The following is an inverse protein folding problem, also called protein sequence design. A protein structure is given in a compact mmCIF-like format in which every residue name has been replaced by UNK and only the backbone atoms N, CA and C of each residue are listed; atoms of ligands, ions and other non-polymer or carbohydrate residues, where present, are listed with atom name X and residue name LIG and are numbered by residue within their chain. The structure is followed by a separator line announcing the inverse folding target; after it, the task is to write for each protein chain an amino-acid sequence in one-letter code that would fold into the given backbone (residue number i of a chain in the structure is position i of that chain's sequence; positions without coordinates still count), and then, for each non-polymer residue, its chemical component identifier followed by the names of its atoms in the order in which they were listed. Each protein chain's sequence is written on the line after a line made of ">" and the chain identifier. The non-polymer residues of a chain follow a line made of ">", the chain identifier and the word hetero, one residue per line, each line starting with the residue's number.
data_IF_202491404713
#
_entry.id   IF_202491404713
#
_cell.length_a   1.000
_cell.length_b   1.000
_cell.length_c   1.000
_cell.angle_alpha   90.00
_cell.angle_beta   90.00
_cell.angle_gamma   90.00
#
_symmetry.space_group_name_H-M   'P 1'
#
loop_
_entity.id
_entity.type
_entity.pdbx_description
1 polymer ?
#
# COMPACT_ATOMS: atom_id res chain seq x y z
N UNK A 1 -17.06 0.74 -6.32
CA UNK A 1 -16.58 0.23 -5.37
C UNK A 1 -15.82 1.29 -4.05
N UNK A 2 -15.74 2.50 -4.55
CA UNK A 2 -15.55 3.45 -3.17
C UNK A 2 -16.77 3.68 -2.34
N UNK A 3 -17.84 3.66 -2.49
CA UNK A 3 -18.93 3.94 -1.76
C UNK A 3 -19.40 2.30 -1.07
N UNK A 4 -18.89 1.64 -1.48
CA UNK A 4 -19.20 0.59 -0.95
C UNK A 4 -17.99 0.38 0.28
N UNK A 5 -16.79 1.31 0.25
CA UNK A 5 -15.74 1.15 1.45
C UNK A 5 -15.93 2.23 1.89
N UNK A 6 -16.99 2.86 2.23
CA UNK A 6 -17.43 4.40 2.62
C UNK A 6 -17.04 5.86 2.56
N UNK A 7 -16.61 6.03 1.27
CA UNK A 7 -16.03 6.95 0.64
C UNK A 7 -16.83 7.29 -0.46
N UNK A 8 -18.14 8.50 -0.52
CA UNK A 8 -18.83 8.91 -1.08
C UNK A 8 -18.82 9.92 -2.26
N UNK A 9 -17.33 9.52 -2.46
CA UNK A 9 -16.85 10.62 -3.69
C UNK A 9 -16.57 10.21 -5.31
N UNK A 10 -16.90 10.68 -6.40
CA UNK A 10 -16.78 10.00 -7.77
C UNK A 10 -15.42 10.56 -8.17
N UNK A 11 -15.06 9.96 -9.61
CA UNK A 11 -14.17 9.90 -10.18
C UNK A 11 -13.71 11.64 -10.40
N UNK A 12 -15.10 12.29 -11.22
CA UNK A 12 -15.25 13.89 -11.30
C UNK A 12 -14.82 14.79 -10.17
N UNK A 13 -15.27 14.06 -8.79
CA UNK A 13 -14.92 14.99 -7.84
C UNK A 13 -13.27 14.72 -7.31
N UNK A 14 -12.48 13.62 -7.28
CA UNK A 14 -11.10 13.77 -7.08
C UNK A 14 -10.48 13.96 -8.49
N UNK A 15 -11.14 14.08 -9.81
CA UNK A 15 -9.99 14.68 -10.91
C UNK A 15 -10.13 16.61 -10.87
N UNK A 16 -11.59 16.95 -10.25
CA UNK A 16 -11.61 18.36 -9.71
C UNK A 16 -10.93 18.71 -8.70
N UNK A 17 -10.14 17.76 -7.46
CA UNK A 17 -9.25 18.37 -6.51
C UNK A 17 -8.19 18.34 -7.00
N UNK A 18 -7.51 16.99 -7.85
CA UNK A 18 -6.16 17.08 -8.83
C UNK A 18 -6.30 18.48 -9.35
N UNK A 19 -7.47 18.76 -10.23
CA UNK A 19 -7.09 20.03 -10.93
C UNK A 19 -7.16 21.29 -10.11
N UNK A 20 -7.71 21.64 -9.18
CA UNK A 20 -7.40 22.30 -8.52
C UNK A 20 -6.10 22.17 -7.23
N UNK A 21 -5.12 21.75 -7.27
CA UNK A 21 -4.09 20.99 -6.19
C UNK A 21 -2.63 21.57 -7.25
N UNK A 22 -2.64 20.59 -8.43
CA UNK A 22 -2.17 21.40 -9.41
C UNK A 22 -1.99 22.84 -9.86
N UNK A 23 -3.18 23.20 -10.23
CA UNK A 23 -3.41 24.66 -10.40
C UNK A 23 -2.95 25.74 -9.06
N UNK A 24 -2.94 25.50 -7.80
CA UNK A 24 -2.60 25.77 -6.89
C UNK A 24 -1.17 25.98 -6.44
N UNK A 25 -0.36 25.20 -7.05
CA UNK A 25 1.11 24.54 -6.86
C UNK A 25 1.12 23.83 -5.70
N UNK A 26 0.38 22.88 -5.74
CA UNK A 26 1.43 21.44 -5.18
C UNK A 26 2.02 20.68 -5.93
N UNK A 27 3.14 20.91 -4.76
CA UNK A 27 4.67 20.31 -4.88
C UNK A 27 4.62 18.72 -4.99
N UNK A 28 3.36 18.15 -4.46
CA UNK A 28 3.26 16.66 -4.20
C UNK A 28 1.82 16.06 -3.65
N UNK A 29 1.83 15.04 -4.54
CA UNK A 29 0.02 14.33 -4.06
C UNK A 29 0.42 12.92 -4.20
N UNK A 30 0.39 12.36 -3.55
CA UNK A 30 0.57 10.67 -3.24
C UNK A 30 -0.79 10.42 -3.16
N UNK A 31 -1.22 9.54 -4.30
CA UNK A 31 -2.58 8.86 -4.54
C UNK A 31 -2.65 7.53 -4.14
N UNK A 32 -3.19 6.86 -3.20
CA UNK A 32 -3.61 5.54 -3.09
C UNK A 32 -4.48 4.98 -3.49
N UNK A 33 -4.31 3.62 -3.80
CA UNK A 33 -5.57 2.80 -5.04
C UNK A 33 -5.23 1.56 -3.94
N UNK A 34 -6.27 0.97 -3.24
CA UNK A 34 -6.52 0.20 -2.10
C UNK A 34 -6.71 -1.65 -3.16
N UNK A 35 -6.30 -2.71 -2.55
CA UNK A 35 -7.29 -3.99 -3.28
C UNK A 35 -7.16 -4.33 -1.97
N UNK A 36 -8.18 -5.55 -2.50
CA UNK A 36 -8.93 -6.47 -1.40
C UNK A 36 -10.51 -5.52 -0.64
N UNK A 37 -10.57 -4.87 -1.57
CA UNK A 37 -11.97 -3.84 -1.32
C UNK A 37 -12.94 -5.20 -1.75
N UNK A 38 -14.59 -4.14 -1.19
CA UNK A 38 -15.97 -5.03 -1.42
C UNK A 38 -16.22 -4.62 -3.03
N UNK A 39 -16.80 -5.72 -3.91
CA UNK A 39 -17.05 -5.33 -4.71
C UNK A 39 -15.63 -5.27 -5.76
N UNK A 40 -14.26 -5.44 -5.87
CA UNK A 40 -13.15 -6.13 -6.85
C UNK A 40 -13.57 -7.26 -7.23
N UNK A 41 -12.94 -7.04 -8.00
CA UNK A 41 -11.96 -8.31 -8.71
C UNK A 41 -10.66 -8.48 -9.17
N UNK A 42 -9.82 -9.56 -9.98
CA UNK A 42 -9.00 -9.04 -10.56
C UNK A 42 -8.90 -7.71 -11.55
N UNK A 43 -9.82 -7.98 -12.51
CA UNK A 43 -9.74 -7.02 -13.41
C UNK A 43 -9.91 -5.66 -13.10
N UNK A 44 -10.62 -5.33 -12.46
CA UNK A 44 -10.78 -4.26 -11.71
C UNK A 44 -9.60 -3.10 -11.07
N UNK A 45 -9.31 -4.25 -10.37
CA UNK A 45 -7.71 -3.81 -9.71
C UNK A 45 -6.89 -3.51 -10.93
N UNK A 46 -6.65 -4.03 -12.41
CA UNK A 46 -6.05 -3.95 -13.73
C UNK A 46 -6.88 -2.85 -14.10
N UNK A 47 -7.97 -2.52 -14.18
CA UNK A 47 -8.60 -1.19 -14.41
C UNK A 47 -8.17 0.09 -13.89
N UNK A 48 -7.66 -0.26 -12.44
CA UNK A 48 -7.01 0.80 -11.76
C UNK A 48 -6.29 1.62 -12.20
N UNK A 49 -5.33 0.45 -12.78
CA UNK A 49 -3.74 1.37 -13.75
C UNK A 49 -4.42 1.53 -14.69
N UNK A 50 -5.08 1.57 -15.96
CA UNK A 50 -5.64 2.27 -16.98
C UNK A 50 -6.01 3.66 -16.51
N UNK A 51 -6.97 4.07 -15.14
CA UNK A 51 -6.99 5.09 -14.60
C UNK A 51 -5.87 6.26 -14.01
N UNK A 52 -4.95 5.34 -13.26
CA UNK A 52 -3.80 5.81 -13.04
C UNK A 52 -3.18 6.27 -14.16
N UNK A 53 -2.59 5.82 -14.93
CA UNK A 53 -2.44 6.52 -16.81
C UNK A 53 -3.25 7.57 -17.13
N UNK A 54 -4.39 7.79 -17.15
CA UNK A 54 -5.10 8.64 -17.18
C UNK A 54 -4.72 9.73 -16.41
N UNK A 55 -4.72 9.64 -14.94
CA UNK A 55 -4.76 11.35 -14.11
C UNK A 55 -2.95 11.45 -13.91
N UNK A 56 -2.20 10.14 -14.23
CA UNK A 56 -1.05 10.91 -14.79
C UNK A 56 -0.49 11.68 -16.29
N UNK A 57 -1.61 11.15 -16.80
CA UNK A 57 -1.61 12.13 -18.25
C UNK A 57 -1.65 13.52 -18.04
N UNK A 58 -2.64 13.53 -17.18
CA UNK A 58 -3.62 15.11 -17.08
C UNK A 58 -2.93 15.50 -16.22
N UNK A 59 -2.55 15.00 -15.02
CA UNK A 59 -2.01 16.07 -13.64
C UNK A 59 -0.62 15.45 -13.29
N UNK A 60 -0.31 14.52 -13.97
CA UNK A 60 0.97 14.01 -13.34
C UNK A 60 2.60 15.41 -14.14
N UNK A 61 2.32 15.85 -14.98
CA UNK A 61 3.29 16.32 -15.70
C UNK A 61 4.94 17.06 -15.22
N UNK A 62 4.53 17.78 -13.86
CA UNK A 62 4.86 18.28 -12.77
C UNK A 62 5.70 17.39 -11.95
N UNK A 63 5.12 16.27 -12.33
CA UNK A 63 5.88 14.90 -11.41
C UNK A 63 5.38 15.36 -9.71
N UNK A 64 4.08 16.00 -10.15
CA UNK A 64 3.53 16.19 -8.95
C UNK A 64 2.32 15.32 -7.92
N UNK A 65 2.18 13.89 -8.98
CA UNK A 65 1.09 13.22 -8.89
C UNK A 65 2.09 12.14 -8.96
N UNK A 66 1.96 11.04 -7.53
CA UNK A 66 2.29 9.90 -7.07
C UNK A 66 1.24 8.95 -6.96
N UNK A 67 0.64 8.01 -8.20
CA UNK A 67 -0.02 6.93 -7.30
C UNK A 67 0.77 5.75 -7.12
N UNK A 68 -0.37 5.16 -5.83
CA UNK A 68 0.10 3.73 -5.84
C UNK A 68 -1.17 2.56 -5.61
N UNK A 69 -0.58 1.74 -5.94
CA UNK A 69 -1.50 0.50 -5.22
C UNK A 69 -0.80 -0.09 -4.57
N UNK A 70 -1.65 -0.29 -3.32
CA UNK A 70 -1.47 -0.98 -2.38
C UNK A 70 -2.54 -2.09 -1.97
N UNK A 71 -2.61 -2.98 -1.17
CA UNK A 71 -2.99 -4.25 -0.39
C UNK A 71 -3.41 -3.37 0.81
N UNK A 72 -5.22 -3.38 0.99
CA UNK A 72 -5.62 -2.67 2.85
C UNK A 72 -4.68 -3.51 3.43
N UNK A 73 -4.28 -2.86 4.03
CA UNK A 73 -2.83 -3.60 5.04
C UNK A 73 -3.37 -4.81 5.66
N UNK A 74 -2.42 -5.52 5.73
CA UNK A 74 -2.69 -7.13 5.74
C UNK A 74 -3.54 -7.48 6.89
N UNK A 75 -4.44 -6.43 7.62
CA UNK A 75 -5.14 -7.14 8.48
C UNK A 75 -6.76 -6.56 8.01
N UNK A 76 -7.52 -6.79 8.08
CA UNK A 76 -8.39 -6.10 8.34
C UNK A 76 -8.84 -5.75 10.03
N UNK A 77 -8.75 -4.36 10.52
CA UNK A 77 -8.46 -4.04 11.53
C UNK A 77 -9.20 -4.38 12.61
N UNK A 78 -8.94 -4.95 13.82
CA UNK A 78 -9.51 -5.02 14.96
C UNK A 78 -10.60 -3.81 15.58
N UNK A 79 -11.93 -3.86 15.65
CA UNK A 79 -12.50 -2.72 16.05
C UNK A 79 -13.35 -1.93 14.74
N UNK A 80 -12.80 -2.46 13.64
CA UNK A 80 -12.91 -1.70 12.32
C UNK A 80 -14.52 -2.19 12.03
N UNK A 81 -15.57 -1.53 11.46
CA UNK A 81 -16.95 -2.15 11.25
C UNK A 81 -16.48 -3.66 9.92
N UNK A 82 -15.97 -3.13 9.15
CA UNK A 82 -15.19 -4.48 8.46
C UNK A 82 -15.22 -6.02 9.11
N UNK A 83 -14.61 -5.60 10.10
CA UNK A 83 -13.34 -7.31 11.10
C UNK A 83 -15.01 -6.80 11.88
N UNK A 84 -15.75 -6.19 12.35
CA UNK A 84 -16.88 -6.65 13.68
C UNK A 84 -17.81 -7.45 12.76
N UNK A 85 -18.45 -7.02 12.09
CA UNK A 85 -19.35 -7.28 11.19
C UNK A 85 -18.79 -7.62 9.31
N UNK A 86 -18.31 -8.70 9.34
CA UNK A 86 -17.15 -8.73 7.99
C UNK A 86 -18.77 -9.87 7.09
N UNK A 87 -19.34 -10.28 7.14
CA UNK A 87 -20.40 -10.58 5.94
C UNK A 87 -21.20 -9.66 5.84
N UNK A 88 -21.48 -8.75 6.35
CA UNK A 88 -22.53 -7.79 6.35
C UNK A 88 -21.49 -6.76 5.19
N UNK A 89 -20.39 -6.31 5.28
CA UNK A 89 -19.41 -5.83 4.34
C UNK A 89 -18.78 -6.29 3.24
N UNK A 90 -19.46 -7.93 3.69
CA UNK A 90 -18.52 -8.54 2.12
C UNK A 90 -17.08 -9.31 2.16
N UNK A 91 -16.78 -9.57 3.58
CA UNK A 91 -15.55 -9.98 3.65
C UNK A 91 -15.80 -11.55 4.49
N UNK A 92 -14.43 -12.19 4.37
CA UNK A 92 -14.79 -13.35 5.35
C UNK A 92 -13.20 -13.27 5.77
N UNK A 93 -13.60 -13.25 7.76
CA UNK A 93 -12.28 -13.36 8.29
C UNK A 93 -11.52 -15.26 8.56
N UNK A 94 -10.71 -14.60 8.46
CA UNK A 94 -9.18 -15.88 8.28
C UNK A 94 -8.87 -15.98 9.13
N UNK A 95 -8.87 -15.25 10.57
CA UNK A 95 -7.95 -15.00 11.57
C UNK A 95 -8.73 -13.85 12.43
N UNK A 96 -9.31 -14.27 13.81
CA UNK A 96 -9.89 -13.10 14.50
C UNK A 96 -9.09 -12.36 15.87
N UNK A 97 -8.93 -13.80 16.45
CA UNK A 97 -7.90 -13.68 18.11
C UNK A 97 -7.01 -12.89 17.70
N UNK A 98 -6.38 -12.36 18.89
CA UNK A 98 -4.81 -11.99 18.91
C UNK A 98 -3.91 -13.11 18.68
N UNK A 99 -4.27 -14.39 19.30
CA UNK A 99 -3.16 -15.68 18.98
C UNK A 99 -3.18 -16.16 17.79
N UNK A 100 -4.48 -16.22 17.03
CA UNK A 100 -4.36 -16.64 15.38
C UNK A 100 -3.29 -15.48 14.38
N UNK A 101 -3.59 -14.40 15.22
CA UNK A 101 -2.83 -13.45 14.42
C UNK A 101 -1.30 -13.80 14.52
N UNK A 102 -1.23 -13.90 15.94
CA UNK A 102 0.83 -14.27 16.38
C UNK A 102 0.74 -15.23 15.94
N UNK A 103 0.37 -16.49 15.48
CA UNK A 103 0.49 -17.68 15.10
C UNK A 103 0.72 -17.33 13.38
N UNK A 104 -0.39 -16.64 12.77
CA UNK A 104 -0.37 -16.81 11.45
C UNK A 104 1.01 -15.33 10.60
N UNK A 105 1.23 -14.47 11.71
CA UNK A 105 3.17 -13.84 11.04
C UNK A 105 3.81 -14.74 11.29
N UNK A 106 3.96 -16.23 11.72
CA UNK A 106 5.07 -17.50 11.59
C UNK A 106 5.10 -17.54 10.10
N UNK A 107 3.68 -17.48 9.54
CA UNK A 107 3.91 -18.26 7.99
C UNK A 107 4.82 -17.67 7.07
N UNK A 108 4.78 -18.11 5.76
CA UNK A 108 5.78 -17.91 4.60
C UNK A 108 5.83 -16.58 4.07
N UNK A 109 5.28 -15.93 3.79
CA UNK A 109 4.96 -14.85 3.08
C UNK A 109 3.84 -13.91 3.91
N UNK A 110 3.75 -12.64 3.39
CA UNK A 110 2.08 -11.89 3.85
C UNK A 110 0.96 -12.40 3.46
N UNK A 111 0.89 -13.20 2.27
CA UNK A 111 0.19 -14.06 1.80
C UNK A 111 -0.85 -14.69 2.85
N UNK A 112 -0.03 -15.20 3.42
CA UNK A 112 -0.16 -16.47 4.33
C UNK A 112 -0.78 -15.13 6.05
N UNK A 113 0.22 -14.26 6.43
CA UNK A 113 -0.78 -13.57 7.53
C UNK A 113 -1.78 -12.98 7.19
N UNK A 114 -2.60 -12.49 5.84
CA UNK A 114 -3.73 -12.09 5.31
C UNK A 114 -4.92 -12.71 5.93
N UNK A 115 -5.42 -11.89 7.00
CA UNK A 115 -6.74 -12.23 7.90
C UNK A 115 -8.14 -12.06 7.17
N UNK A 116 -8.07 -12.22 5.61
CA UNK A 116 -9.44 -12.07 5.13
C UNK A 116 -9.45 -12.26 4.13
N UNK A 117 -10.96 -12.29 3.44
CA UNK A 117 -10.77 -12.50 2.04
C UNK A 117 -12.75 -11.50 1.81
N UNK A 118 -12.56 -11.41 0.45
CA UNK A 118 -13.77 -10.84 0.00
C UNK A 118 -14.91 -11.95 -0.34
N UNK A 119 -15.89 -11.60 -0.68
CA UNK A 119 -16.47 -12.41 -1.73
C UNK A 119 -16.49 -12.39 -3.16
N UNK A 120 -15.92 -11.92 -3.51
CA UNK A 120 -15.14 -11.32 -4.91
C UNK A 120 -13.57 -12.54 -5.07
N UNK A 121 -13.30 -12.18 -4.44
CA UNK A 121 -11.45 -12.06 -4.19
C UNK A 121 -11.16 -13.25 -2.93
N UNK A 122 -10.76 -14.09 -3.24
CA UNK A 122 -9.49 -15.07 -2.77
C UNK A 122 -8.64 -14.46 -2.23
N UNK A 123 -7.27 -14.64 -0.94
CA UNK A 123 -6.07 -14.65 -0.58
C UNK A 123 -5.16 -13.80 -1.68
N UNK A 124 -5.76 -15.42 -2.41
CA UNK A 124 -4.39 -15.17 -3.71
C UNK A 124 -4.57 -14.34 -4.89
N UNK A 125 -5.87 -13.72 -5.00
CA UNK A 125 -6.34 -12.92 -6.03
C UNK A 125 -6.34 -11.90 -5.24
N UNK A 126 -6.54 -11.52 -4.01
CA UNK A 126 -5.86 -10.21 -3.51
C UNK A 126 -4.60 -9.83 -3.35
N UNK A 127 -3.59 -11.05 -3.24
CA UNK A 127 -2.04 -11.00 -3.58
C UNK A 127 -1.63 -10.50 -4.75
N UNK A 128 -2.27 -11.65 -5.75
CA UNK A 128 -1.37 -11.28 -6.98
C UNK A 128 -2.17 -10.36 -7.80
N UNK A 129 -3.22 -10.36 -7.98
CA UNK A 129 -3.51 -8.79 -8.40
C UNK A 129 -3.00 -7.08 -8.25
N UNK A 130 -2.46 -7.43 -6.72
CA UNK A 130 -1.85 -6.09 -6.42
C UNK A 130 -0.60 -6.14 -6.33
N UNK A 131 0.44 -7.59 -7.04
CA UNK A 131 1.60 -7.63 -7.42
C UNK A 131 1.08 -7.03 -8.96
N UNK A 132 0.60 -7.44 -9.75
CA UNK A 132 0.22 -7.22 -10.94
C UNK A 132 -0.06 -5.69 -11.46
N UNK A 133 -1.28 -5.68 -10.58
CA UNK A 133 -1.25 -4.10 -10.49
C UNK A 133 -0.59 -3.08 -10.36
N UNK A 134 0.33 -2.97 -9.29
CA UNK A 134 1.61 -2.65 -8.87
C UNK A 134 2.82 -3.01 -9.97
N UNK A 135 3.04 -4.04 -10.68
CA UNK A 135 4.25 -4.11 -11.62
C UNK A 135 3.72 -3.23 -13.04
N UNK A 136 2.41 -3.10 -13.17
CA UNK A 136 1.63 -2.82 -14.42
C UNK A 136 1.74 -1.11 -14.24
N UNK A 137 1.38 -0.62 -13.04
CA UNK A 137 1.45 0.82 -12.90
C UNK A 137 3.23 1.22 -12.57
N UNK A 138 4.05 0.71 -12.19
CA UNK A 138 5.70 1.07 -12.02
C UNK A 138 5.82 1.06 -13.54
N UNK A 139 5.50 0.19 -14.87
CA UNK A 139 5.85 0.15 -16.02
C UNK A 139 5.20 1.71 -17.07
N UNK A 140 3.78 2.12 -16.45
CA UNK A 140 3.01 3.11 -16.80
C UNK A 140 4.23 4.14 -16.22
N UNK A 141 4.38 4.33 -14.85
CA UNK A 141 5.09 5.39 -14.45
C UNK A 141 6.80 5.63 -14.97
N UNK A 142 7.38 4.59 -15.80
CA UNK A 142 8.70 4.64 -16.54
C UNK A 142 8.44 5.16 -18.12
N UNK A 143 6.75 4.71 -18.87
CA UNK A 143 6.58 5.36 -19.87
C UNK A 143 6.34 6.67 -19.59
N UNK A 144 5.38 7.15 -18.65
CA UNK A 144 5.61 8.83 -18.69
C UNK A 144 6.77 9.64 -17.88
N UNK A 145 7.99 9.07 -17.73
CA UNK A 145 8.72 9.35 -16.91
C UNK A 145 8.68 10.04 -15.70
N UNK A 146 7.43 9.74 -14.96
CA UNK A 146 7.37 9.54 -13.86
C UNK A 146 8.73 9.30 -13.03
N UNK A 147 8.97 8.34 -13.28
CA UNK A 147 10.13 7.77 -12.42
C UNK A 147 11.16 7.64 -13.43
N UNK A 148 12.69 7.54 -13.34
CA UNK A 148 13.43 6.94 -13.98
C UNK A 148 13.65 5.37 -15.17
N UNK A 149 13.72 5.17 -16.07
CA UNK A 149 13.35 4.11 -16.66
C UNK A 149 14.13 3.06 -15.89
N UNK A 150 15.17 3.19 -16.05
CA UNK A 150 16.36 2.48 -14.98
C UNK A 150 15.48 1.98 -13.22
N UNK A 151 15.33 3.05 -13.05
CA UNK A 151 14.04 2.48 -11.41
C UNK A 151 12.92 1.71 -12.16
N UNK A 152 12.45 1.74 -12.59
CA UNK A 152 11.34 0.60 -12.99
C UNK A 152 11.39 -0.42 -13.51
N UNK A 153 12.61 -0.53 -14.28
CA UNK A 153 13.18 -2.03 -14.63
C UNK A 153 13.31 -2.38 -13.06
N UNK A 154 14.56 -1.93 -12.72
CA UNK A 154 15.23 -2.93 -11.28
C UNK A 154 13.55 -3.48 -10.35
N UNK A 155 12.63 -2.49 -10.24
CA UNK A 155 11.18 -2.82 -9.37
C UNK A 155 10.54 -3.71 -10.14
N UNK A 156 10.59 -3.82 -11.21
CA UNK A 156 9.54 -4.73 -12.03
C UNK A 156 10.50 -6.02 -12.04
N UNK A 157 11.56 -6.16 -11.72
CA UNK A 157 12.55 -7.26 -11.82
C UNK A 157 12.55 -7.40 -10.20
N UNK A 158 12.73 -7.05 -9.34
CA UNK A 158 12.19 -7.17 -7.91
C UNK A 158 10.71 -7.54 -7.98
N UNK A 159 9.92 -7.25 -8.42
CA UNK A 159 7.93 -7.86 -8.10
C UNK A 159 8.43 -8.81 -8.85
N UNK A 160 9.11 -9.25 -9.82
CA UNK A 160 8.62 -10.72 -10.42
C UNK A 160 9.46 -12.14 -9.77
N UNK A 161 10.42 -11.57 -9.31
CA UNK A 161 11.44 -12.76 -7.96
C UNK A 161 10.43 -12.45 -7.34
N UNK A 162 9.86 -11.78 -6.32
CA UNK A 162 8.90 -11.97 -5.39
C UNK A 162 7.89 -13.07 -5.67
N UNK A 163 7.11 -12.77 -6.60
CA UNK A 163 6.28 -13.56 -7.13
C UNK A 163 6.14 -15.12 -7.67
N UNK A 164 7.60 -15.13 -8.16
CA UNK A 164 8.50 -16.43 -8.29
C UNK A 164 8.15 -17.16 -7.10
N UNK A 165 8.65 -16.36 -6.26
CA UNK A 165 9.84 -17.06 -4.48
C UNK A 165 7.63 -17.50 -3.82
N UNK A 166 6.65 -16.31 -4.34
CA UNK A 166 5.67 -16.63 -3.79
C UNK A 166 5.16 -17.77 -4.37
N UNK A 167 5.07 -18.28 -5.76
CA UNK A 167 4.67 -19.52 -6.63
C UNK A 167 5.32 -20.58 -5.77
N UNK A 168 6.55 -20.79 -5.59
CA UNK A 168 7.66 -21.59 -4.74
C UNK A 168 7.26 -21.94 -3.53
N UNK A 169 6.65 -20.90 -2.35
CA UNK A 169 5.88 -21.02 -1.42
C UNK A 169 4.64 -21.73 -1.52
N UNK A 170 3.90 -21.61 -2.66
CA UNK A 170 2.47 -22.00 -2.36
C UNK A 170 2.87 -23.25 -3.06
N UNK A 171 3.75 -24.14 -3.73
CA UNK A 171 3.42 -25.02 -4.16
C UNK A 171 4.45 -25.98 -3.25
N UNK A 172 4.78 -25.09 -2.47
CA UNK A 172 5.60 -26.04 -1.01
C UNK A 172 4.15 -26.54 0.14
N UNK A 173 3.57 -25.18 -0.11
CA UNK A 173 2.46 -25.69 1.35
C UNK A 173 1.69 -26.53 0.60
N UNK A 174 1.47 -26.23 -0.64
CA UNK A 174 0.15 -27.10 -1.17
C UNK A 174 0.23 -28.97 -1.34
N UNK A 175 1.87 -28.90 -1.38
CA UNK A 175 1.99 -30.47 -1.70
C UNK A 175 3.24 -31.17 -0.91
N UNK A 176 3.16 -30.78 0.19
CA UNK A 176 3.95 -31.10 1.38
C UNK A 176 3.11 -30.53 3.10
N UNK A 177 3.57 -31.13 3.84
CA UNK A 177 3.01 -31.17 5.24
C UNK A 177 3.98 -31.43 6.50
N UNK A 178 3.82 -30.76 7.76
CA UNK A 178 4.65 -30.96 8.71
C UNK A 178 6.17 -30.86 8.70
N UNK A 179 6.97 -31.46 9.30
CA UNK A 179 8.62 -31.43 8.99
C UNK A 179 9.10 -31.20 7.67
N UNK A 180 8.47 -31.83 6.65
CA UNK A 180 8.95 -31.90 5.43
C UNK A 180 8.51 -30.35 4.67
N UNK A 181 7.47 -29.84 5.39
CA UNK A 181 7.17 -28.54 4.72
C UNK A 181 8.29 -27.52 5.08
N UNK A 182 8.39 -28.05 6.96
CA UNK A 182 9.01 -26.40 7.47
C UNK A 182 10.55 -26.50 6.85
N UNK A 183 10.79 -27.79 6.61
CA UNK A 183 12.78 -27.95 6.08
C UNK A 183 12.38 -27.36 4.88
N UNK A 184 11.60 -27.61 3.36
CA UNK A 184 11.81 -26.80 2.32
C UNK A 184 11.12 -25.78 2.22
N UNK A 185 10.42 -24.96 3.26
CA UNK A 185 10.12 -23.35 3.53
C UNK A 185 11.76 -22.76 3.99
N UNK A 186 12.44 -23.08 5.33
CA UNK A 186 13.60 -23.22 5.83
C UNK A 186 14.78 -23.09 4.65
N UNK A 187 14.66 -23.96 3.79
CA UNK A 187 15.38 -23.69 2.45
C UNK A 187 15.57 -22.67 1.73
N UNK A 188 13.96 -21.72 1.55
CA UNK A 188 13.99 -20.97 0.45
C UNK A 188 14.08 -20.00 1.47
N UNK A 189 14.01 -19.82 3.02
CA UNK A 189 13.52 -18.56 3.06
C UNK A 189 15.18 -17.95 3.95
N UNK A 190 16.17 -18.95 3.79
CA UNK A 190 17.01 -17.66 3.88
C UNK A 190 17.66 -16.50 2.69
N UNK A 191 16.81 -16.80 1.41
CA UNK A 191 16.57 -15.81 0.63
C UNK A 191 15.54 -15.13 0.35
N UNK A 192 14.46 -15.15 1.07
CA UNK A 192 13.21 -14.57 1.11
C UNK A 192 13.15 -13.47 2.06
N UNK A 193 13.58 -13.83 3.55
CA UNK A 193 13.44 -12.02 4.02
C UNK A 193 14.36 -10.78 3.79
N UNK A 194 14.99 -11.03 2.43
CA UNK A 194 16.03 -9.70 2.50
C UNK A 194 14.89 -8.72 0.98
N UNK A 195 13.65 -9.68 0.17
CA UNK A 195 13.33 -9.39 -0.65
C UNK A 195 11.27 -8.57 0.04
N UNK A 196 10.98 -8.97 1.18
CA UNK A 196 9.95 -8.53 1.66
C UNK A 196 9.61 -6.67 2.04
N UNK A 197 10.74 -6.01 1.82
CA UNK A 197 10.75 -4.84 2.80
C UNK A 197 10.80 -3.61 2.03
N UNK A 198 10.17 -4.28 1.12
CA UNK A 198 9.79 -2.90 -0.32
C UNK A 198 8.85 -3.41 -1.88
N UNK A 199 8.49 -4.20 -1.36
CA UNK A 199 7.92 -4.56 -2.78
C UNK A 199 7.13 -4.12 -3.66
N UNK A 200 6.02 -3.40 -2.85
CA UNK A 200 4.59 -2.71 -3.45
C UNK A 200 4.75 -1.67 -3.45
N UNK A 201 5.45 -0.97 -2.69
CA UNK A 201 5.85 0.58 -2.70
C UNK A 201 7.37 0.62 -2.42
N UNK A 202 8.05 1.50 -3.04
CA UNK A 202 9.99 2.00 -2.44
C UNK A 202 9.27 2.53 -1.09
N UNK A 203 9.86 2.49 -0.14
CA UNK A 203 10.09 3.48 1.00
C UNK A 203 10.41 4.65 0.45
N UNK A 204 11.47 4.88 -0.33
CA UNK A 204 12.12 6.11 -0.90
C UNK A 204 11.22 6.74 -1.74
N UNK A 205 9.94 5.89 -2.63
CA UNK A 205 8.93 6.58 -2.78
C UNK A 205 8.16 7.64 -1.98
N UNK A 206 7.81 7.22 -0.65
CA UNK A 206 7.08 7.69 0.47
C UNK A 206 7.88 8.54 1.22
N UNK A 207 9.48 9.44 0.54
CA UNK A 207 10.24 9.90 1.78
C UNK A 207 9.69 11.60 0.88
N UNK A 208 9.70 12.16 1.73
CA UNK A 208 8.85 13.33 1.43
C UNK A 208 10.52 14.34 1.81
N UNK A 209 10.33 15.25 0.10
CA UNK A 209 11.58 16.03 0.03
C UNK A 209 11.57 17.11 0.93
N UNK A 210 12.04 16.35 2.06
CA UNK A 210 12.64 17.80 2.81
C UNK A 210 13.62 18.44 2.78
N UNK A 211 13.43 19.47 2.70
CA UNK A 211 14.46 20.33 2.62
C UNK A 211 14.76 20.73 4.17
N UNK A 212 16.46 20.18 4.47
CA UNK A 212 17.23 20.13 5.92
C UNK A 212 16.90 21.25 6.89
N UNK A 213 16.26 22.47 6.52
CA UNK A 213 15.91 23.65 7.25
C UNK A 213 14.75 24.30 6.97
N UNK A 214 13.68 24.00 7.70
CA UNK A 214 12.56 25.08 7.73
C UNK A 214 12.50 25.25 9.05
N UNK A 215 13.85 25.62 9.76
CA UNK A 215 13.45 26.15 10.94
C UNK A 215 13.81 27.71 10.58
N UNK A 216 12.84 28.50 11.62
CA UNK A 216 13.26 30.01 11.06
C UNK A 216 14.16 30.00 12.61
N UNK A 217 15.62 29.82 12.26
CA UNK A 217 16.25 29.92 13.49
C UNK A 217 16.38 31.47 14.14
N UNK A 218 15.59 32.82 13.79
CA UNK A 218 15.32 33.64 14.54
C UNK A 218 13.99 33.58 15.42
N UNK A 219 13.54 32.64 15.48
CA UNK A 219 12.55 32.33 15.83
C UNK A 219 12.73 31.97 16.89
N UNK A 220 13.48 30.46 16.86
CA UNK A 220 13.86 29.48 17.79
C UNK A 220 15.06 30.50 19.06
N UNK A 221 16.31 31.46 18.06
CA UNK A 221 16.85 32.02 19.02
C UNK A 221 16.01 33.09 19.65
N UNK A 222 15.28 33.61 19.43
CA UNK A 222 14.18 34.58 20.44
C UNK A 222 13.53 33.94 21.37
N UNK A 223 12.80 33.18 20.89
CA UNK A 223 12.16 32.19 22.10
C UNK A 223 13.03 31.69 23.38
N UNK A 224 14.57 31.17 22.84
CA UNK A 224 15.68 31.06 24.13
C UNK A 224 15.82 31.76 24.43
N UNK A 225 16.49 33.39 24.05
CA UNK A 225 16.40 34.53 24.70
C UNK A 225 15.43 35.25 25.20
N UNK A 226 14.45 34.82 24.99
CA UNK A 226 13.37 35.55 25.75
C UNK A 226 12.04 34.64 25.89
N UNK A 227 12.57 34.01 27.01
CA UNK A 227 11.21 32.77 27.58
C UNK A 227 9.86 33.75 27.42
N UNK A 228 9.32 33.78 27.47
CA UNK A 228 8.04 34.18 27.84
C UNK A 228 6.90 32.81 29.29
N UNK A 229 7.17 33.22 29.98
CA UNK A 229 6.38 32.24 31.17
C UNK A 229 4.52 32.31 30.57
N UNK A 230 4.28 30.64 30.76
CA UNK A 230 2.97 30.88 29.89
C UNK A 230 2.23 31.62 31.37
N UNK A 231 1.04 32.38 30.61
CA UNK A 231 0.21 32.71 31.59
C UNK A 231 -0.49 31.57 32.11
N UNK A 232 -0.19 31.06 32.96
CA UNK A 232 -1.40 29.80 33.63
C UNK A 232 -2.20 30.42 34.27
N UNK A 233 -3.26 30.93 33.41
CA UNK A 233 -4.05 31.49 34.85
C UNK A 233 -4.97 30.29 35.28
N UNK A 234 -4.97 29.98 36.57
CA UNK A 234 -5.55 29.04 37.30
C UNK A 234 -7.30 29.36 37.35
N UNK A 235 -7.98 28.66 36.40
CA UNK A 235 -9.48 28.78 37.16
C UNK A 235 -9.89 28.03 38.38
N UNK A 236 -9.82 29.44 38.96
CA UNK A 236 -11.18 29.34 40.07
C UNK A 236 -12.14 28.68 40.34
#
# INVERSE_FOLDING_TARGET
>A
MRRAFGRPYSNRELESFLKAAVRGGAKRIDLFFMTGLPKQDYASVLETVVYCRHLLEHYGGKKTLSPFISPLAPFLDPGSMAFEQPVRFGYRLLFRTLEEHRQALEGPSWKYFLNYETRWMTRDEIVYSTYEGGRRLNAVKGELGIIPSALAAAIDERIRRAVEVMKKIDAIVDTMAGAEQEEALRKLGTHVREMEKSIVCDKRELEWPTHFFRMNFLKILRTIIFPRRPNILRAS
#
